data_IF_222038742979
#
_entry.id   IF_222038742979
#
_cell.length_a   1.000
_cell.length_b   1.000
_cell.length_c   1.000
_cell.angle_alpha   90.00
_cell.angle_beta   90.00
_cell.angle_gamma   90.00
#
_symmetry.space_group_name_H-M   'P 1'
#
loop_
_entity.id
_entity.type
_entity.pdbx_description
1 polymer ?
#
# COMPACT_ATOMS: atom_id res chain seq x y z
N UNK A 1 -19.77 -22.39 -16.46
CA UNK A 1 -20.60 -21.09 -15.67
C UNK A 1 -20.62 -21.41 -14.76
N UNK A 2 -20.93 -20.44 -13.51
CA UNK A 2 -20.10 -20.35 -12.53
C UNK A 2 -21.85 -20.06 -11.83
N UNK A 3 -22.50 -20.66 -11.48
CA UNK A 3 -23.97 -20.48 -10.84
C UNK A 3 -23.59 -19.75 -9.48
N UNK A 4 -23.81 -18.61 -9.44
CA UNK A 4 -24.31 -17.59 -8.21
C UNK A 4 -24.81 -18.24 -7.13
N UNK A 5 -23.72 -18.42 -6.32
CA UNK A 5 -23.84 -18.44 -4.90
C UNK A 5 -23.87 -17.53 -3.67
N UNK A 6 -24.69 -17.62 -3.28
CA UNK A 6 -24.47 -16.14 -2.00
C UNK A 6 -23.30 -15.47 -1.61
N UNK A 7 -23.36 -14.58 -1.73
CA UNK A 7 -21.87 -13.68 -1.51
C UNK A 7 -21.12 -14.44 -0.26
N UNK A 8 -20.06 -15.67 -0.76
CA UNK A 8 -19.37 -15.76 0.74
C UNK A 8 -18.47 -14.70 1.22
N UNK A 9 -18.87 -13.52 1.13
CA UNK A 9 -18.22 -12.60 2.00
C UNK A 9 -19.65 -11.89 3.14
N UNK A 10 -19.18 -12.49 4.07
CA UNK A 10 -20.02 -11.84 5.27
C UNK A 10 -19.69 -10.50 5.73
N UNK A 11 -18.19 -9.37 5.70
CA UNK A 11 -18.01 -8.16 5.77
C UNK A 11 -16.50 -7.65 5.17
N UNK A 12 -17.37 -6.48 4.66
CA UNK A 12 -16.12 -5.69 4.05
C UNK A 12 -15.53 -4.53 5.11
N UNK A 13 -14.02 -4.94 5.32
CA UNK A 13 -13.26 -4.04 6.43
C UNK A 13 -12.58 -3.10 5.45
N UNK A 14 -11.73 -2.23 6.14
CA UNK A 14 -10.87 -1.06 5.90
C UNK A 14 -10.27 -1.76 4.86
N UNK A 15 -10.26 -0.16 3.94
CA UNK A 15 -9.83 -0.30 2.38
C UNK A 15 -8.42 0.80 2.70
N UNK A 16 -7.52 0.64 1.35
CA UNK A 16 -6.25 1.45 1.43
C UNK A 16 -5.84 1.39 0.05
N UNK A 17 -6.33 2.58 -0.32
CA UNK A 17 -5.35 3.39 -1.64
C UNK A 17 -4.43 3.46 -1.60
N UNK A 18 -3.45 2.79 -2.33
CA UNK A 18 -1.92 3.11 -2.62
C UNK A 18 -1.56 4.14 -3.49
N UNK A 19 -0.70 4.81 -3.06
CA UNK A 19 0.00 6.27 -3.37
C UNK A 19 0.32 5.87 -5.12
N UNK A 20 0.21 7.18 -6.04
CA UNK A 20 0.56 7.16 -7.26
C UNK A 20 1.99 7.28 -7.27
N UNK A 21 2.81 6.14 -7.70
CA UNK A 21 4.34 6.51 -8.17
C UNK A 21 4.58 6.85 -9.29
N UNK A 22 3.47 7.14 -10.13
CA UNK A 22 3.72 7.60 -11.57
C UNK A 22 3.11 9.09 -11.40
N UNK A 23 3.74 10.00 -12.48
CA UNK A 23 3.08 11.50 -13.01
C UNK A 23 1.73 11.31 -13.28
N UNK A 24 1.13 12.76 -12.98
CA UNK A 24 0.11 12.62 -13.57
C UNK A 24 -0.24 13.03 -15.08
N UNK A 25 -1.05 12.30 -15.59
CA UNK A 25 -1.63 11.97 -16.92
C UNK A 25 -1.58 12.60 -17.60
N UNK A 26 -1.13 12.86 -18.89
CA UNK A 26 -1.15 14.31 -19.87
C UNK A 26 -2.69 14.48 -20.11
N UNK A 27 -2.67 15.91 -20.39
CA UNK A 27 -4.07 16.28 -20.63
C UNK A 27 -5.18 15.62 -21.42
N UNK A 28 -6.19 15.14 -20.92
CA UNK A 28 -7.22 14.98 -22.03
C UNK A 28 -7.08 12.67 -21.67
N UNK A 29 -6.48 12.63 -21.29
CA UNK A 29 -6.25 11.39 -20.97
C UNK A 29 -6.77 10.87 -19.34
N UNK A 30 -7.83 9.68 -19.33
CA UNK A 30 -8.33 9.16 -18.46
C UNK A 30 -7.82 9.44 -17.60
N UNK A 31 -7.39 9.42 -16.02
CA UNK A 31 -7.09 9.02 -14.95
C UNK A 31 -7.44 7.34 -14.63
N UNK A 32 -6.30 6.59 -14.73
CA UNK A 32 -6.65 5.38 -14.08
C UNK A 32 -6.78 5.47 -12.80
N UNK A 33 -7.96 4.83 -12.25
CA UNK A 33 -7.59 4.69 -10.46
C UNK A 33 -7.09 4.08 -9.95
N UNK A 34 -6.58 4.62 -9.10
CA UNK A 34 -5.18 4.06 -7.90
C UNK A 34 -5.38 2.72 -7.28
N UNK A 35 -4.40 2.09 -7.37
CA UNK A 35 -4.87 0.43 -6.68
C UNK A 35 -4.90 0.74 -5.37
N UNK A 36 -6.24 -0.03 -5.15
CA UNK A 36 -6.46 -0.14 -3.73
C UNK A 36 -6.64 -1.55 -3.36
N UNK A 37 -6.38 -1.98 -1.81
CA UNK A 37 -6.51 -3.48 -0.88
C UNK A 37 -7.61 -3.08 -0.44
N UNK A 38 -8.34 -4.03 -0.09
CA UNK A 38 -9.83 -4.33 0.64
C UNK A 38 -9.61 -5.63 1.77
N UNK A 39 -10.03 -5.14 2.85
CA UNK A 39 -9.64 -6.63 3.80
C UNK A 39 -10.99 -6.86 3.71
N UNK A 40 -11.40 -8.11 3.39
CA UNK A 40 -12.24 -8.96 3.22
C UNK A 40 -12.68 -9.87 4.24
N UNK A 41 -13.69 -10.41 4.70
CA UNK A 41 -13.88 -11.03 5.82
C UNK A 41 -15.10 -12.26 5.27
N UNK A 42 -14.71 -13.61 5.01
CA UNK A 42 -15.62 -14.51 4.64
C UNK A 42 -16.51 -15.11 5.95
N UNK A 43 -17.62 -16.00 5.56
CA UNK A 43 -18.19 -16.60 6.25
C UNK A 43 -17.65 -17.86 6.64
N UNK A 44 -17.45 -18.29 8.16
CA UNK A 44 -16.62 -19.41 8.61
C UNK A 44 -17.31 -20.54 8.48
N UNK A 45 -19.17 -20.50 8.03
CA UNK A 45 -20.13 -21.66 8.26
C UNK A 45 -20.03 -21.94 6.54
N UNK A 46 -19.85 -23.50 6.34
CA UNK A 46 -20.27 -24.15 5.07
C UNK A 46 -21.55 -24.21 4.73
N UNK A 47 -22.24 -23.73 4.98
CA UNK A 47 -23.90 -23.23 4.20
C UNK A 47 -23.26 -22.38 3.39
N UNK A 48 -22.91 -21.03 3.76
CA UNK A 48 -22.73 -19.94 3.19
C UNK A 48 -21.63 -19.90 1.99
N UNK A 49 -20.35 -20.38 2.62
CA UNK A 49 -18.99 -20.55 2.48
C UNK A 49 -18.63 -21.85 1.90
N UNK A 50 -18.61 -22.88 0.94
CA UNK A 50 -18.27 -23.87 1.09
C UNK A 50 -16.76 -24.21 1.01
N UNK A 51 -15.79 -23.30 0.88
CA UNK A 51 -14.19 -22.78 1.41
C UNK A 51 -14.24 -22.99 2.48
N UNK A 52 -14.88 -22.38 3.67
CA UNK A 52 -14.53 -22.08 4.85
C UNK A 52 -13.67 -23.11 5.56
N UNK A 53 -13.39 -24.49 5.29
CA UNK A 53 -12.62 -25.34 5.85
C UNK A 53 -10.76 -25.05 5.26
N UNK A 54 -10.79 -24.89 3.61
CA UNK A 54 -9.80 -24.89 3.48
C UNK A 54 -9.28 -23.69 2.81
N UNK A 55 -9.81 -21.86 3.13
CA UNK A 55 -9.42 -20.89 2.88
C UNK A 55 -9.26 -20.32 4.09
N UNK A 56 -8.40 -18.95 4.15
CA UNK A 56 -8.25 -18.19 5.31
C UNK A 56 -10.12 -17.17 5.17
N UNK A 57 -10.03 -17.36 6.37
CA UNK A 57 -11.34 -16.62 6.66
C UNK A 57 -11.26 -15.16 6.44
N UNK A 58 -10.32 -14.50 6.48
CA UNK A 58 -9.99 -13.04 6.51
C UNK A 58 -8.80 -13.06 5.12
N UNK A 59 -8.96 -11.79 4.09
CA UNK A 59 -7.78 -11.61 2.69
C UNK A 59 -7.65 -10.14 3.27
N UNK A 60 -6.53 -9.60 2.35
CA UNK A 60 -6.42 -8.71 1.47
C UNK A 60 -6.42 -8.91 0.04
N UNK A 61 -7.59 -8.34 -0.83
CA UNK A 61 -7.80 -8.65 -2.02
C UNK A 61 -7.18 -7.12 -2.26
N UNK A 62 -6.90 -6.95 -4.02
CA UNK A 62 -6.66 -6.00 -4.46
C UNK A 62 -8.72 -5.44 -5.03
N UNK A 63 -8.68 -4.50 -5.51
CA UNK A 63 -9.84 -3.92 -6.03
C UNK A 63 -10.49 -4.72 -7.46
N UNK A 64 -9.31 -5.37 -8.14
CA UNK A 64 -9.58 -5.88 -9.12
C UNK A 64 -9.99 -7.67 -9.41
N UNK A 65 -9.97 -8.33 -8.19
CA UNK A 65 -10.47 -9.53 -7.13
C UNK A 65 -11.40 -8.88 -6.33
N UNK A 66 -11.86 -7.93 -5.51
CA UNK A 66 -13.08 -7.44 -5.46
C UNK A 66 -13.88 -7.66 -5.91
N UNK A 67 -13.77 -6.77 -7.15
CA UNK A 67 -14.89 -6.77 -8.53
C UNK A 67 -15.21 -8.09 -8.92
N UNK A 68 -14.06 -9.17 -9.43
CA UNK A 68 -14.21 -10.00 -9.72
C UNK A 68 -15.43 -11.20 -8.46
N UNK A 69 -15.15 -11.24 -7.10
CA UNK A 69 -16.06 -11.42 -6.10
C UNK A 69 -17.37 -11.51 -5.92
N UNK A 70 -17.50 -10.17 -6.23
CA UNK A 70 -19.27 -9.33 -6.04
C UNK A 70 -19.33 -8.83 -7.23
N UNK A 71 -19.28 -8.39 -8.25
CA UNK A 71 -19.36 -7.95 -9.34
C UNK A 71 -19.20 -6.13 -9.21
N UNK A 72 -18.90 -5.89 -10.05
CA UNK A 72 -18.80 -4.26 -10.79
C UNK A 72 -19.27 -3.47 -9.88
N UNK A 73 -20.96 -3.53 -10.61
CA UNK A 73 -22.14 -2.65 -9.87
C UNK A 73 -22.05 -2.63 -8.42
N UNK A 74 -21.86 -3.97 -7.65
CA UNK A 74 -21.58 -3.74 -6.40
C UNK A 74 -20.85 -3.45 -5.21
N UNK A 75 -19.32 -3.85 -6.39
CA UNK A 75 -17.99 -2.94 -5.95
C UNK A 75 -17.94 -1.51 -5.70
N UNK A 76 -18.46 -1.17 -7.08
CA UNK A 76 -18.05 0.38 -6.99
C UNK A 76 -19.35 1.54 -6.53
N UNK A 77 -20.67 0.54 -5.76
CA UNK A 77 -21.75 1.29 -4.60
C UNK A 77 -21.22 1.11 -3.25
N UNK A 78 -20.25 0.22 -2.84
CA UNK A 78 -19.28 -0.21 -1.79
C UNK A 78 -18.40 0.88 -1.42
N UNK A 79 -17.35 1.29 -2.65
CA UNK A 79 -16.37 1.79 -3.13
C UNK A 79 -17.06 3.29 -2.72
N UNK A 80 -18.07 3.59 -3.05
CA UNK A 80 -18.21 4.98 -2.79
C UNK A 80 -18.78 5.53 -1.61
N UNK A 81 -19.33 4.58 -0.66
CA UNK A 81 -19.84 4.55 0.75
C UNK A 81 -18.35 4.49 1.49
N UNK A 82 -17.72 3.07 1.94
CA UNK A 82 -16.26 3.30 2.74
C UNK A 82 -14.98 3.91 2.32
N UNK A 83 -14.71 4.08 0.70
CA UNK A 83 -13.67 5.16 0.65
C UNK A 83 -13.97 6.63 1.31
N UNK A 84 -14.49 7.06 1.57
CA UNK A 84 -14.66 8.59 1.83
C UNK A 84 -14.01 8.13 3.52
N UNK A 85 -14.74 7.19 4.39
CA UNK A 85 -14.49 6.88 5.63
C UNK A 85 -12.95 5.96 5.98
N UNK A 86 -12.58 5.66 4.76
CA UNK A 86 -11.73 4.93 5.01
C UNK A 86 -10.17 6.23 4.87
N UNK A 87 -10.50 7.63 3.91
CA UNK A 87 -9.59 8.63 3.68
C UNK A 87 -9.81 9.04 4.67
N UNK A 88 -10.57 9.47 5.85
CA UNK A 88 -11.00 9.95 6.66
C UNK A 88 -9.99 9.57 7.59
N UNK A 89 -10.01 9.02 8.32
CA UNK A 89 -9.55 7.84 9.54
C UNK A 89 -8.50 7.49 8.74
N UNK A 90 -7.45 7.51 7.75
CA UNK A 90 -5.97 7.85 7.35
C UNK A 90 -5.78 8.81 7.83
N UNK A 91 -6.29 10.26 7.10
CA UNK A 91 -6.10 11.56 7.88
C UNK A 91 -5.79 11.79 9.21
N UNK A 92 -7.37 11.00 9.83
CA UNK A 92 -6.84 11.12 11.22
C UNK A 92 -5.52 10.30 11.70
N UNK A 93 -5.57 9.68 11.64
CA UNK A 93 -4.29 8.79 11.86
C UNK A 93 -2.91 9.39 11.50
N UNK A 94 -2.54 10.03 10.51
CA UNK A 94 -1.77 10.67 10.06
C UNK A 94 -1.65 12.41 10.84
N UNK A 95 -2.56 13.10 11.11
CA UNK A 95 -2.23 13.76 12.03
C UNK A 95 -2.30 13.51 13.34
N UNK A 96 -2.66 12.06 13.96
CA UNK A 96 -1.94 11.28 15.29
C UNK A 96 -0.63 11.27 15.24
N UNK A 97 0.30 11.25 14.29
CA UNK A 97 1.77 10.47 14.29
C UNK A 97 2.05 11.92 14.31
N UNK A 98 1.82 12.88 13.41
CA UNK A 98 2.73 14.32 13.65
C UNK A 98 2.44 14.94 14.83
N UNK A 99 1.20 14.28 15.76
CA UNK A 99 1.12 14.80 16.85
C UNK A 99 1.92 14.39 18.14
N UNK A 100 2.45 12.58 17.67
CA UNK A 100 2.92 12.19 18.69
C UNK A 100 1.87 11.45 19.74
N UNK A 101 0.65 11.30 19.13
CA UNK A 101 -0.36 10.88 20.20
C UNK A 101 -1.00 9.00 19.74
N UNK A 102 -1.60 8.64 20.47
CA UNK A 102 -2.17 7.20 19.84
C UNK A 102 -3.80 7.68 19.21
N UNK A 103 -4.08 6.90 18.56
CA UNK A 103 -5.46 7.20 17.77
C UNK A 103 -6.77 6.75 18.32
N UNK A 104 -6.60 6.10 19.38
CA UNK A 104 -7.24 5.57 20.21
C UNK A 104 -8.15 6.47 21.82
N UNK A 105 -6.71 6.40 22.36
CA UNK A 105 -6.87 7.19 23.70
C UNK A 105 -6.89 8.80 23.52
N UNK A 106 -6.39 8.90 22.60
CA UNK A 106 -4.95 10.53 22.55
C UNK A 106 -4.38 11.01 23.40
N UNK A 107 -3.49 10.11 24.24
CA UNK A 107 -2.81 10.19 24.66
C UNK A 107 -1.20 10.53 23.93
N UNK A 108 -0.20 11.36 24.75
CA UNK A 108 0.98 10.72 24.51
C UNK A 108 1.52 9.42 24.34
N UNK A 109 2.57 9.43 22.94
CA UNK A 109 3.08 8.05 22.86
C UNK A 109 3.77 7.41 24.24
N UNK A 110 3.56 6.64 24.65
CA UNK A 110 4.74 6.40 25.83
C UNK A 110 5.88 5.56 25.36
N UNK A 111 7.17 5.19 25.74
CA UNK A 111 8.05 4.12 24.81
C UNK A 111 7.61 2.89 24.88
N UNK A 112 6.55 2.39 25.34
CA UNK A 112 5.69 0.74 25.10
C UNK A 112 4.63 1.13 23.95
N UNK A 113 4.25 2.10 23.71
CA UNK A 113 3.72 2.54 22.35
C UNK A 113 4.11 2.48 21.26
N UNK A 114 5.21 2.97 21.25
CA UNK A 114 6.20 3.23 20.45
C UNK A 114 7.22 1.95 19.39
N UNK A 115 6.95 0.94 20.66
CA UNK A 115 7.70 -0.37 20.27
C UNK A 115 5.99 -1.09 19.73
N UNK A 116 5.31 -1.09 20.17
CA UNK A 116 3.99 -1.97 19.76
C UNK A 116 3.26 -1.42 18.82
N UNK A 117 3.30 -0.22 18.21
CA UNK A 117 2.96 0.34 16.96
C UNK A 117 4.07 1.61 16.41
N UNK A 118 4.90 0.77 16.00
CA UNK A 118 6.52 1.60 15.13
C UNK A 118 6.07 2.74 13.83
N UNK A 119 5.03 2.04 13.48
CA UNK A 119 4.58 2.91 12.42
C UNK A 119 3.59 4.08 12.84
N UNK A 120 3.65 4.30 13.90
CA UNK A 120 2.92 5.61 14.31
C UNK A 120 4.30 6.45 15.01
N UNK A 121 5.03 6.21 14.95
CA UNK A 121 6.31 6.93 15.40
C UNK A 121 6.59 7.70 14.43
N UNK A 122 7.25 9.20 14.20
CA UNK A 122 7.65 9.40 13.20
C UNK A 122 9.07 9.95 13.16
N UNK A 123 9.75 9.30 14.20
CA UNK A 123 11.00 8.90 14.25
C UNK A 123 11.94 8.34 12.86
N UNK A 124 11.24 7.37 12.63
CA UNK A 124 11.94 6.51 11.16
C UNK A 124 11.27 6.81 9.64
N UNK A 125 11.34 8.85 9.92
CA UNK A 125 10.74 9.46 8.99
C UNK A 125 12.24 10.28 8.40
N UNK A 126 12.63 10.20 9.86
CA UNK A 126 13.42 11.48 9.51
C UNK A 126 14.93 11.45 9.11
N UNK A 127 15.15 10.03 8.61
CA UNK A 127 16.34 9.44 8.21
C UNK A 127 16.52 9.08 6.45
N UNK A 128 16.46 9.83 5.68
CA UNK A 128 16.32 9.95 4.24
C UNK A 128 17.09 11.23 3.84
N UNK A 129 17.25 12.27 4.62
CA UNK A 129 17.61 13.39 3.73
C UNK A 129 18.67 14.03 4.62
N UNK A 130 19.93 13.54 3.76
CA UNK A 130 21.14 14.01 4.02
C UNK A 130 22.16 13.35 3.33
N UNK A 131 22.61 12.90 2.50
CA UNK A 131 23.80 12.38 1.89
C UNK A 131 23.72 14.00 0.99
N UNK A 132 24.99 14.75 1.13
CA UNK A 132 25.10 15.95 0.62
C UNK A 132 26.26 14.88 -0.76
N UNK A 133 25.12 15.57 -2.13
CA UNK A 133 26.10 15.40 -3.21
C UNK A 133 27.65 16.07 -3.58
N UNK A 134 28.76 14.76 -3.16
CA UNK A 134 29.58 15.72 -2.99
C UNK A 134 29.98 15.49 -4.96
N UNK A 135 30.06 16.75 -4.82
CA UNK A 135 30.60 16.50 -6.70
C UNK A 135 32.24 16.41 -6.68
N UNK A 136 32.53 15.47 -6.89
CA UNK A 136 33.50 14.67 -7.45
C UNK A 136 34.13 15.37 -8.86
N UNK A 137 35.28 16.33 -8.56
CA UNK A 137 35.77 16.88 -9.67
C UNK A 137 36.62 15.78 -10.26
N UNK A 138 36.44 15.33 -11.62
CA UNK A 138 36.81 14.55 -12.39
C UNK A 138 38.38 15.51 -13.48
N UNK A 139 39.33 15.74 -12.55
CA UNK A 139 40.82 16.32 -13.35
C UNK A 139 41.66 15.55 -12.88
N UNK A 140 41.85 14.23 -12.85
CA UNK A 140 43.35 13.55 -12.71
C UNK A 140 43.25 12.07 -13.10
N UNK A 141 42.68 11.67 -14.55
CA UNK A 141 42.66 10.54 -15.18
C UNK A 141 43.94 10.64 -15.80
N UNK A 142 45.13 9.98 -14.92
CA UNK A 142 46.56 10.75 -15.58
C UNK A 142 46.53 9.17 -16.91
N UNK A 143 46.82 9.47 -18.32
CA UNK A 143 46.97 8.66 -19.60
C UNK A 143 47.74 7.24 -18.84
N UNK A 144 47.05 5.97 -19.08
CA UNK A 144 48.03 5.25 -18.72
C UNK A 144 47.98 4.72 -20.51
N UNK A 145 48.57 4.66 -20.89
CA UNK A 145 49.88 4.13 -21.61
C UNK A 145 49.72 2.50 -21.81
N UNK A 146 48.51 1.93 -23.12
CA UNK A 146 48.68 0.35 -23.14
C UNK A 146 50.08 0.47 -23.95
N UNK A 147 50.97 -0.05 -23.71
CA UNK A 147 52.31 -1.30 -24.42
C UNK A 147 51.36 -2.05 -25.04
N UNK A 148 51.39 -2.80 -26.36
CA UNK A 148 50.84 -3.27 -27.33
C UNK A 148 51.69 -4.53 -27.10
N UNK A 149 51.40 -6.15 -26.82
CA UNK A 149 52.21 -6.90 -26.44
C UNK A 149 53.00 -7.32 -28.19
N UNK A 150 54.15 -7.89 -28.64
CA UNK A 150 53.99 -8.24 -30.40
C UNK A 150 53.63 -9.50 -30.55
N UNK A 151 52.90 -9.48 -31.80
CA UNK A 151 52.46 -10.31 -31.98
C UNK A 151 53.69 -11.21 -33.47
N UNK A 152 53.57 -12.11 -32.59
CA UNK A 152 54.20 -13.10 -33.36
C UNK A 152 53.70 -13.96 -34.84
N UNK A 153 54.50 -14.04 -35.31
CA UNK A 153 54.25 -14.52 -37.10
C UNK A 153 53.44 -15.90 -37.24
#
# INVERSE_FOLDING_TARGET
MRNSKSSTIKMIGPCIEMPRLSDPPPPGKKTRKQDMYIKVEYHSDIENNPDAKTLDLVEWVTRTEFIALIGQRFAEAKEKVHLPKCRERMKYIEECKIRGVLPETRQPLSSEDRQKYPWLSTELLVKVEESEEVEMDIDDIQDASYETPPQDT
#
